data_IF_563252996388
#
_entry.id   IF_563252996388
#
_cell.length_a   1.000
_cell.length_b   1.000
_cell.length_c   1.000
_cell.angle_alpha   90.00
_cell.angle_beta   90.00
_cell.angle_gamma   90.00
#
_symmetry.space_group_name_H-M   'P 1'
#
loop_
_entity.id
_entity.type
_entity.pdbx_description
1 polymer ?
#
# COMPACT_ATOMS: atom_id res chain seq x y z
N UNK A 1 -2.85 -1.71 -11.36
CA UNK A 1 -3.74 -2.03 -10.32
C UNK A 1 -2.74 -1.14 -9.05
N UNK A 2 -3.92 -0.34 -8.41
CA UNK A 2 -3.44 -0.29 -7.01
C UNK A 2 -3.28 -0.91 -5.70
N UNK A 3 -2.75 -0.94 -5.14
CA UNK A 3 -2.86 -1.65 -4.01
C UNK A 3 -3.79 -1.33 -2.98
N UNK A 4 -4.56 -2.01 -2.33
CA UNK A 4 -5.67 -1.30 -1.78
C UNK A 4 -5.78 -1.63 0.00
N UNK A 5 -4.87 -2.35 0.18
CA UNK A 5 -4.25 -2.52 1.51
C UNK A 5 -2.89 -2.85 1.98
N UNK A 6 -2.52 -2.26 2.67
CA UNK A 6 -1.03 -2.24 3.54
C UNK A 6 -0.57 -3.35 3.64
N UNK A 7 0.52 -3.90 2.82
CA UNK A 7 1.10 -5.06 2.79
C UNK A 7 2.67 -5.51 3.89
N UNK A 8 2.77 -6.33 4.70
CA UNK A 8 4.00 -6.23 4.78
C UNK A 8 4.57 -7.76 4.19
N UNK A 9 5.68 -7.81 3.86
CA UNK A 9 6.24 -8.94 3.47
C UNK A 9 7.80 -8.58 4.09
N UNK A 10 7.87 -10.34 4.18
CA UNK A 10 8.48 -10.81 5.45
C UNK A 10 9.10 -12.30 5.25
N UNK A 11 10.11 -12.63 6.29
CA UNK A 11 10.32 -14.15 6.42
C UNK A 11 10.30 -14.56 7.59
N UNK A 12 9.46 -15.43 8.13
CA UNK A 12 9.46 -16.07 9.51
C UNK A 12 10.03 -17.18 9.62
N UNK A 13 10.92 -17.43 10.47
CA UNK A 13 11.68 -18.54 10.12
C UNK A 13 10.81 -19.84 11.13
N UNK A 14 10.63 -21.03 10.57
CA UNK A 14 9.60 -21.84 11.17
C UNK A 14 7.97 -21.99 10.86
N UNK A 15 7.42 -21.10 10.07
CA UNK A 15 6.36 -20.74 9.62
C UNK A 15 5.99 -21.19 8.27
N UNK A 16 5.24 -21.70 7.64
CA UNK A 16 5.27 -21.84 6.26
C UNK A 16 4.72 -20.68 5.18
N UNK A 17 5.21 -20.54 3.93
CA UNK A 17 4.90 -19.18 3.14
C UNK A 17 2.96 -19.67 3.13
N UNK A 18 2.72 -18.20 3.64
CA UNK A 18 1.43 -18.39 3.84
C UNK A 18 1.14 -16.42 3.30
N UNK A 19 -0.24 -16.21 3.23
CA UNK A 19 -0.25 -14.58 3.32
C UNK A 19 -1.95 -14.60 4.42
N UNK A 20 -1.50 -13.65 5.32
CA UNK A 20 -2.33 -14.01 6.43
C UNK A 20 -3.20 -12.28 6.23
N UNK A 21 -4.02 -12.36 5.84
CA UNK A 21 -5.22 -11.24 5.73
C UNK A 21 -5.80 -11.06 7.02
N UNK A 22 -6.21 -9.89 7.13
CA UNK A 22 -6.90 -8.68 7.98
C UNK A 22 -8.02 -8.56 7.57
N UNK A 23 -9.48 -9.31 8.59
CA UNK A 23 -10.51 -8.62 7.65
C UNK A 23 -10.88 -7.03 7.75
N UNK A 24 -11.74 -5.91 6.38
CA UNK A 24 -11.43 -4.85 6.57
C UNK A 24 -12.55 -4.93 8.06
N UNK A 25 -13.64 -5.65 8.29
CA UNK A 25 -14.83 -5.24 9.26
C UNK A 25 -13.58 -4.82 10.66
N UNK A 26 -12.96 -5.26 10.51
CA UNK A 26 -11.77 -4.99 12.09
C UNK A 26 -11.33 -3.39 12.08
N UNK A 27 -11.68 -2.45 10.89
CA UNK A 27 -11.91 -1.04 11.52
C UNK A 27 -12.90 -0.98 12.21
N UNK A 28 -14.20 -1.36 12.25
CA UNK A 28 -15.34 -0.86 13.21
C UNK A 28 -15.05 -1.30 14.80
N UNK A 29 -13.52 -1.97 15.20
CA UNK A 29 -13.27 -1.58 16.39
C UNK A 29 -12.06 -0.44 16.32
N UNK A 30 -11.84 -0.22 17.72
CA UNK A 30 -10.96 1.04 17.97
C UNK A 30 -9.16 0.18 18.31
N UNK A 31 -9.05 -1.58 17.77
CA UNK A 31 -8.25 -2.06 18.23
C UNK A 31 -6.95 -2.02 16.51
N UNK A 32 -5.97 -1.19 16.92
CA UNK A 32 -4.48 -1.35 15.98
C UNK A 32 -4.75 -2.85 15.39
N UNK A 33 -3.79 -2.43 13.91
CA UNK A 33 -3.55 -4.29 13.44
C UNK A 33 -2.18 -4.51 14.26
N UNK A 34 -1.18 -3.99 14.99
CA UNK A 34 -0.54 -4.31 15.94
C UNK A 34 -1.16 -5.10 17.43
N UNK A 35 -2.27 -5.27 17.50
CA UNK A 35 -3.08 -5.89 18.92
C UNK A 35 -3.65 -6.80 18.22
N UNK A 36 -4.09 -6.52 16.26
CA UNK A 36 -4.97 -8.19 16.20
C UNK A 36 -3.07 -9.19 16.05
N UNK A 37 -2.03 -8.29 15.51
CA UNK A 37 -1.30 -9.60 15.17
C UNK A 37 -1.53 -10.43 16.59
N UNK A 38 -1.75 -10.39 18.12
CA UNK A 38 -2.03 -10.93 19.09
C UNK A 38 -2.85 -12.02 18.77
N UNK A 39 -3.69 -12.16 18.05
CA UNK A 39 -4.95 -12.81 18.09
C UNK A 39 -5.07 -13.12 16.44
N UNK A 40 -4.37 -14.52 16.17
CA UNK A 40 -4.15 -15.25 14.75
C UNK A 40 -5.06 -15.57 14.16
N UNK A 41 -6.51 -15.93 15.37
CA UNK A 41 -8.11 -16.57 14.87
C UNK A 41 -8.92 -15.57 14.30
N UNK A 42 -8.23 -14.65 14.20
CA UNK A 42 -8.60 -13.18 13.35
C UNK A 42 -8.67 -12.68 12.12
N UNK A 43 -7.57 -13.69 11.37
CA UNK A 43 -6.47 -13.48 10.47
C UNK A 43 -7.04 -14.84 9.53
N UNK A 44 -7.65 -14.35 7.82
CA UNK A 44 -7.48 -15.12 7.18
C UNK A 44 -6.38 -15.92 6.26
N UNK A 45 -5.66 -17.27 6.67
CA UNK A 45 -4.83 -17.86 5.90
C UNK A 45 -4.94 -18.40 4.64
N UNK A 46 -3.74 -17.66 3.72
CA UNK A 46 -4.04 -18.44 2.38
C UNK A 46 -2.54 -19.08 2.06
N UNK A 47 -2.62 -20.25 2.28
CA UNK A 47 -1.43 -20.91 1.96
C UNK A 47 -0.04 -20.46 0.59
N UNK A 48 0.69 -20.10 0.34
CA UNK A 48 1.36 -20.00 -0.68
C UNK A 48 2.42 -21.03 -1.49
N UNK A 49 2.02 -21.63 -2.45
CA UNK A 49 2.67 -22.61 -2.99
C UNK A 49 4.31 -21.64 -4.25
N UNK A 50 5.40 -21.84 -3.39
CA UNK A 50 6.41 -21.09 -4.04
C UNK A 50 6.99 -22.14 -5.14
N UNK A 51 6.28 -23.06 -5.56
CA UNK A 51 6.57 -23.93 -6.54
C UNK A 51 5.77 -24.15 -8.19
N UNK A 52 5.14 -23.23 -7.78
CA UNK A 52 4.03 -22.95 -9.27
C UNK A 52 3.37 -21.34 -8.97
N UNK A 53 4.13 -20.68 -10.24
CA UNK A 53 3.99 -18.86 -10.11
C UNK A 53 2.42 -18.69 -10.68
N UNK A 54 1.60 -19.79 -11.09
CA UNK A 54 -0.11 -19.39 -11.00
C UNK A 54 -0.29 -19.34 -9.79
N UNK A 55 -0.17 -20.63 -8.96
CA UNK A 55 -0.72 -20.82 -7.72
C UNK A 55 -0.31 -19.81 -6.99
N UNK A 56 1.16 -18.89 -6.92
CA UNK A 56 1.01 -17.80 -6.14
C UNK A 56 0.57 -16.76 -6.68
N UNK A 57 0.79 -16.73 -8.00
CA UNK A 57 0.47 -15.38 -8.97
C UNK A 57 -1.74 -15.05 -8.55
N UNK A 58 -2.92 -16.40 -8.13
CA UNK A 58 -3.89 -16.57 -7.55
C UNK A 58 -3.69 -16.06 -6.16
N UNK A 59 -2.41 -16.77 -5.72
CA UNK A 59 -2.84 -16.42 -4.18
C UNK A 59 -2.56 -14.85 -3.97
N UNK A 60 -1.89 -14.20 -4.13
CA UNK A 60 -1.45 -12.74 -4.11
C UNK A 60 -2.50 -12.10 -4.75
N UNK A 61 -3.40 -12.37 -5.88
CA UNK A 61 -4.47 -11.69 -6.35
C UNK A 61 -5.67 -11.36 -4.88
N UNK A 62 -5.82 -12.34 -4.32
CA UNK A 62 -6.39 -12.36 -2.84
C UNK A 62 -6.36 -10.93 -2.22
N UNK A 63 -4.81 -10.71 -2.14
CA UNK A 63 -4.46 -9.71 -1.33
C UNK A 63 -5.37 -7.94 -2.12
N UNK A 64 -5.57 -8.21 -3.32
CA UNK A 64 -6.47 -7.01 -3.89
C UNK A 64 -7.85 -7.37 -4.05
N UNK A 65 -8.58 -8.00 -3.26
CA UNK A 65 -9.88 -8.69 -3.57
C UNK A 65 -10.81 -7.17 -3.07
N UNK A 66 -11.87 -7.04 -3.56
CA UNK A 66 -13.12 -6.13 -2.87
C UNK A 66 -14.45 -6.39 -2.75
N UNK A 67 -15.27 -5.83 -2.39
CA UNK A 67 -16.50 -6.31 -2.46
C UNK A 67 -17.23 -4.97 -2.53
N UNK A 68 -18.63 -5.35 -2.78
CA UNK A 68 -20.12 -4.40 -2.66
C UNK A 68 -20.32 -3.99 -1.86
N UNK A 69 -20.69 -3.22 -1.06
CA UNK A 69 -21.19 -2.94 0.10
C UNK A 69 -22.56 -1.78 0.03
N UNK A 70 -23.41 -1.22 1.42
CA UNK A 70 -24.41 -0.07 1.36
C UNK A 70 -23.21 0.58 1.51
N UNK A 71 -23.79 1.81 1.56
CA UNK A 71 -22.64 3.12 1.65
C UNK A 71 -22.76 3.15 2.96
N UNK A 72 -24.30 2.84 3.80
CA UNK A 72 -23.80 2.87 5.45
C UNK A 72 -22.75 2.12 6.12
N UNK A 73 -22.62 0.97 5.71
CA UNK A 73 -21.42 -0.26 5.65
C UNK A 73 -19.76 0.30 5.46
N UNK A 74 -20.60 0.97 4.21
CA UNK A 74 -18.59 1.89 4.39
C UNK A 74 -18.42 3.08 5.01
N UNK A 75 -19.41 3.79 5.34
CA UNK A 75 -19.26 5.15 6.30
C UNK A 75 -18.83 4.28 8.00
N UNK A 76 -19.49 3.50 8.65
CA UNK A 76 -19.38 2.41 9.50
C UNK A 76 -17.41 2.39 9.72
N UNK A 77 -17.09 1.74 8.39
CA UNK A 77 -15.60 1.37 8.59
C UNK A 77 -14.78 2.36 8.16
N UNK A 78 -15.66 3.67 8.20
CA UNK A 78 -14.45 4.80 8.14
C UNK A 78 -14.20 5.56 6.76
N UNK A 79 -14.75 5.00 5.98
CA UNK A 79 -14.54 5.07 4.19
C UNK A 79 -16.02 6.62 4.22
N UNK A 80 -14.85 7.52 3.11
CA UNK A 80 -15.48 8.65 2.85
C UNK A 80 -16.72 8.43 1.48
N UNK A 81 -17.69 8.76 1.49
CA UNK A 81 -18.67 8.52 0.35
C UNK A 81 -18.89 9.82 -0.16
N UNK A 82 -18.49 10.21 -1.60
CA UNK A 82 -18.65 11.17 -2.33
C UNK A 82 -18.89 11.21 -3.73
N UNK A 83 -20.39 11.88 -4.13
CA UNK A 83 -21.01 12.07 -4.92
C UNK A 83 -20.28 12.43 -6.13
N UNK A 84 -19.59 13.04 -6.12
CA UNK A 84 -18.36 13.87 -7.36
C UNK A 84 -17.11 13.02 -6.66
N UNK A 85 -16.78 12.24 -6.88
CA UNK A 85 -16.13 11.43 -6.05
C UNK A 85 -14.05 11.86 -6.45
N UNK A 86 -14.01 12.81 -6.29
CA UNK A 86 -12.95 13.33 -5.86
C UNK A 86 -11.96 12.65 -4.55
N UNK A 87 -12.53 12.44 -4.03
CA UNK A 87 -11.84 12.18 -2.58
C UNK A 87 -12.47 10.94 -1.81
N UNK A 88 -13.51 10.24 -2.30
CA UNK A 88 -14.10 9.79 -1.72
C UNK A 88 -14.93 8.08 -2.58
N UNK A 89 -15.39 7.53 -2.30
CA UNK A 89 -15.85 6.28 -2.87
C UNK A 89 -17.10 6.66 -3.52
N UNK A 90 -17.66 6.64 -4.65
CA UNK A 90 -18.58 6.70 -5.79
C UNK A 90 -19.40 5.62 -5.57
N UNK A 91 -20.63 5.61 -5.41
CA UNK A 91 -21.55 4.64 -5.35
C UNK A 91 -22.11 4.17 -6.77
N UNK A 92 -22.18 2.92 -7.60
CA UNK A 92 -22.59 2.69 -8.32
C UNK A 92 -24.07 2.78 -8.56
N UNK A 93 -24.49 2.29 -9.51
CA UNK A 93 -25.97 2.34 -10.29
C UNK A 93 -27.28 1.76 -9.23
N UNK A 94 -26.60 0.55 -8.68
CA UNK A 94 -27.96 0.27 -7.42
C UNK A 94 -27.21 1.00 -5.82
N UNK A 95 -26.54 2.11 -5.64
CA UNK A 95 -25.68 2.77 -4.60
C UNK A 95 -25.31 1.95 -4.07
N UNK A 96 -24.77 0.69 -3.98
CA UNK A 96 -23.35 0.55 -3.41
C UNK A 96 -21.67 1.04 -3.62
N UNK A 97 -21.28 0.62 -2.95
CA UNK A 97 -19.88 0.72 -2.78
C UNK A 97 -19.01 -0.15 -3.18
N UNK A 98 -17.25 0.19 -3.93
CA UNK A 98 -16.80 -1.12 -3.51
C UNK A 98 -15.78 -0.72 -2.82
N UNK A 99 -15.32 -2.03 -1.97
CA UNK A 99 -14.49 -1.45 -0.25
C UNK A 99 -13.24 -2.48 -0.30
N UNK A 100 -12.03 -2.67 -0.32
CA UNK A 100 -11.04 -3.74 -0.18
C UNK A 100 -11.56 -4.84 0.82
N UNK A 101 -11.56 -5.91 0.75
CA UNK A 101 -11.83 -7.16 1.51
C UNK A 101 -11.31 -7.06 2.94
N UNK A 102 -10.23 -6.09 2.39
CA UNK A 102 -8.96 -7.05 3.71
C UNK A 102 -8.52 -5.11 4.53
N UNK A 103 -8.16 -5.29 6.08
CA UNK A 103 -7.35 -3.93 6.36
C UNK A 103 -5.98 -3.57 6.15
N UNK A 104 -5.34 -5.52 6.53
CA UNK A 104 -3.85 -5.44 6.45
C UNK A 104 -3.57 -7.08 5.70
N UNK A 105 -2.44 -7.15 5.46
CA UNK A 105 -1.70 -8.62 4.74
C UNK A 105 -0.56 -8.67 5.42
N UNK A 106 -0.13 -9.60 5.72
CA UNK A 106 1.77 -9.87 5.75
C UNK A 106 1.60 -11.41 5.40
N UNK A 107 2.90 -11.22 4.76
CA UNK A 107 2.93 -12.21 3.36
C UNK A 107 4.34 -12.93 3.99
N UNK A 108 4.41 -14.06 4.54
CA UNK A 108 5.87 -14.93 4.80
C UNK A 108 6.03 -15.58 3.69
N UNK A 109 7.49 -14.67 3.26
CA UNK A 109 8.06 -15.54 2.01
C UNK A 109 9.47 -15.90 2.16
N UNK A 110 9.54 -17.02 1.59
CA UNK A 110 11.41 -17.42 1.83
C UNK A 110 11.98 -16.71 0.65
N UNK A 111 12.86 -15.22 1.16
CA UNK A 111 13.51 -14.24 -0.15
C UNK A 111 14.93 -14.36 0.72
N UNK A 112 16.14 -14.72 -0.15
CA UNK A 112 17.30 -14.31 0.82
C UNK A 112 17.58 -13.28 1.63
N UNK A 113 16.82 -12.17 0.93
CA UNK A 113 16.86 -10.77 1.52
C UNK A 113 15.78 -10.51 2.64
N UNK A 114 14.66 -11.22 2.70
CA UNK A 114 13.59 -11.13 3.89
C UNK A 114 14.50 -11.96 4.97
N UNK A 115 15.10 -13.37 4.87
CA UNK A 115 15.88 -14.05 5.80
C UNK A 115 17.11 -13.20 6.57
N UNK A 116 17.88 -12.24 5.99
CA UNK A 116 18.23 -11.15 6.77
C UNK A 116 18.08 -10.27 7.97
N UNK A 117 16.68 -10.65 7.77
CA UNK A 117 15.85 -9.62 8.55
C UNK A 117 15.27 -8.81 8.02
N UNK A 118 14.96 -8.38 6.60
CA UNK A 118 14.57 -7.28 5.61
C UNK A 118 12.81 -7.78 6.18
N UNK A 119 12.37 -6.51 6.60
CA UNK A 119 10.46 -6.34 6.31
C UNK A 119 10.11 -4.99 5.28
N UNK A 120 9.46 -5.41 4.21
CA UNK A 120 8.81 -4.40 3.47
C UNK A 120 7.58 -3.82 3.47
N UNK A 121 7.33 -2.96 3.64
CA UNK A 121 6.32 -2.48 4.21
C UNK A 121 5.55 -1.33 2.94
N UNK A 122 4.73 -2.69 1.85
CA UNK A 122 3.83 -1.78 0.76
C UNK A 122 2.64 -0.85 1.47
N UNK A 123 2.52 -0.03 1.08
CA UNK A 123 1.37 1.35 1.06
C UNK A 123 0.66 2.01 0.47
N UNK A 124 -0.91 1.37 0.14
CA UNK A 124 -1.68 2.15 -0.71
C UNK A 124 -0.89 3.65 -0.59
N UNK A 125 -0.96 3.80 -2.00
CA UNK A 125 -0.54 5.31 -2.18
C UNK A 125 -1.70 6.33 -0.75
N UNK A 126 -1.14 7.25 -0.75
CA UNK A 126 -1.70 7.99 0.75
C UNK A 126 -3.21 8.91 0.01
N UNK A 127 -3.47 9.29 -1.73
CA UNK A 127 -4.52 9.72 -1.61
C UNK A 127 -5.25 8.37 -2.12
N UNK A 128 -4.95 7.37 -2.28
CA UNK A 128 -5.88 6.05 -2.77
C UNK A 128 -7.23 6.60 -1.89
N UNK A 129 -7.89 6.13 -2.81
CA UNK A 129 -9.94 6.01 -2.50
C UNK A 129 -9.83 4.76 -1.09
N UNK A 130 -10.08 5.34 0.05
CA UNK A 130 -10.16 4.14 0.75
C UNK A 130 -8.61 3.34 1.83
N UNK A 131 -7.58 4.36 1.19
CA UNK A 131 -6.51 4.15 2.29
C UNK A 131 -6.68 4.48 3.90
N UNK A 132 -6.18 4.46 4.34
CA UNK A 132 -5.99 4.72 6.07
C UNK A 132 -4.33 5.61 6.00
N UNK A 133 -4.77 6.25 5.39
CA UNK A 133 -3.54 7.21 5.48
C UNK A 133 -2.89 7.52 6.89
N UNK A 134 -3.58 7.63 7.98
CA UNK A 134 -2.79 7.61 9.52
C UNK A 134 -2.95 6.10 9.40
N UNK A 135 -3.19 4.95 9.12
CA UNK A 135 -2.36 3.68 9.26
C UNK A 135 -0.61 3.81 8.69
N UNK A 136 -0.55 4.50 7.16
CA UNK A 136 0.55 4.43 6.79
C UNK A 136 1.75 5.28 7.49
N UNK A 137 1.25 6.64 7.83
CA UNK A 137 2.43 7.62 8.80
C UNK A 137 2.20 7.17 10.09
N UNK A 138 1.47 6.24 10.43
CA UNK A 138 1.69 5.91 11.70
C UNK A 138 2.63 5.00 11.97
N UNK A 139 3.20 4.06 10.61
CA UNK A 139 4.32 3.02 10.52
C UNK A 139 5.64 3.82 10.04
N UNK A 140 5.70 4.93 9.54
CA UNK A 140 6.66 5.35 9.42
C UNK A 140 7.59 6.07 10.28
N UNK A 141 7.00 6.68 11.68
CA UNK A 141 8.26 6.35 12.98
C UNK A 141 9.04 5.20 12.75
N UNK A 142 8.51 4.42 12.69
CA UNK A 142 9.24 3.02 12.99
C UNK A 142 10.01 2.51 11.74
N UNK A 143 10.26 2.80 10.63
CA UNK A 143 10.51 2.72 9.68
C UNK A 143 12.12 2.64 9.56
N UNK A 144 12.86 1.76 9.11
CA UNK A 144 14.51 2.01 9.28
C UNK A 144 14.80 2.93 7.84
N UNK A 145 14.24 2.70 6.74
CA UNK A 145 14.24 3.71 5.83
C UNK A 145 13.19 3.79 5.11
N UNK A 146 13.08 4.98 4.65
CA UNK A 146 11.93 5.44 3.88
C UNK A 146 12.42 5.62 2.29
N UNK A 147 11.55 4.82 0.58
CA UNK A 147 11.52 4.56 -0.48
C UNK A 147 10.10 5.78 -0.66
N UNK A 148 10.43 7.00 -1.25
CA UNK A 148 9.78 7.53 -1.65
C UNK A 148 9.80 7.74 -3.37
N UNK A 149 8.39 6.72 -3.57
CA UNK A 149 7.79 6.64 -4.98
C UNK A 149 7.60 8.06 -5.36
N UNK A 150 7.88 8.35 -6.28
CA UNK A 150 7.31 9.58 -7.53
C UNK A 150 6.86 8.42 -9.18
N UNK A 151 6.11 9.07 -9.71
CA UNK A 151 5.93 8.54 -10.98
C UNK A 151 6.44 9.64 -11.66
N UNK A 152 7.28 9.86 -12.64
CA UNK A 152 7.71 10.52 -14.07
C UNK A 152 6.63 11.27 -15.07
N UNK A 153 5.26 10.07 -14.95
CA UNK A 153 4.12 10.83 -15.99
C UNK A 153 3.56 12.14 -15.18
N UNK A 154 3.36 11.57 -13.63
CA UNK A 154 2.53 12.60 -13.05
C UNK A 154 3.39 13.64 -12.26
N UNK A 155 4.71 13.88 -12.39
CA UNK A 155 5.84 14.53 -11.64
C UNK A 155 5.19 14.43 -9.96
N UNK A 156 6.14 15.76 -9.20
CA UNK A 156 5.91 15.79 -8.53
C UNK A 156 4.29 16.72 -7.53
N UNK A 157 3.72 16.16 -7.08
CA UNK A 157 2.65 17.02 -7.17
C UNK A 157 2.45 17.65 -5.52
N UNK A 158 1.72 18.44 -5.36
CA UNK A 158 1.66 19.50 -4.13
C UNK A 158 1.17 18.24 -2.88
N UNK A 159 0.87 17.21 -3.05
CA UNK A 159 0.34 16.20 -1.86
C UNK A 159 1.59 15.65 -1.65
N UNK A 160 2.27 15.32 -2.95
CA UNK A 160 3.76 14.55 -2.78
C UNK A 160 4.31 15.38 -1.64
N UNK A 161 4.36 16.40 -2.08
CA UNK A 161 5.27 18.16 -1.27
C UNK A 161 4.87 18.23 0.42
N UNK A 162 3.39 17.90 0.38
CA UNK A 162 2.88 18.10 1.80
C UNK A 162 3.34 16.92 2.54
N UNK A 163 3.08 15.94 2.15
CA UNK A 163 3.48 14.19 2.53
C UNK A 163 5.26 13.98 3.10
N UNK A 164 6.00 14.13 2.02
CA UNK A 164 7.24 14.61 2.10
C UNK A 164 7.47 15.54 3.59
N UNK A 165 6.67 16.70 3.43
CA UNK A 165 7.09 17.90 4.33
C UNK A 165 6.84 17.44 5.76
N UNK A 166 5.45 16.89 5.63
CA UNK A 166 4.95 16.88 7.05
C UNK A 166 5.24 15.31 7.80
N UNK A 167 5.48 14.35 7.22
CA UNK A 167 5.46 12.89 7.74
C UNK A 167 7.06 12.57 7.45
N UNK A 168 7.57 12.72 6.06
CA UNK A 168 9.33 12.19 5.89
C UNK A 168 9.67 13.05 6.54
N UNK A 169 10.09 14.45 6.26
CA UNK A 169 11.04 14.82 6.53
C UNK A 169 11.28 15.64 8.41
N UNK A 170 9.92 15.86 8.73
CA UNK A 170 9.44 16.50 10.00
C UNK A 170 9.93 15.22 10.95
N UNK A 171 9.68 14.16 10.57
CA UNK A 171 9.71 12.83 11.64
C UNK A 171 10.70 13.27 13.01
N UNK A 172 11.27 13.11 14.11
CA UNK A 172 12.19 13.35 15.02
C UNK A 172 12.82 12.26 14.75
N UNK A 173 13.17 11.56 13.82
CA UNK A 173 13.92 9.90 14.09
C UNK A 173 15.16 10.39 13.35
N UNK A 174 16.11 9.91 14.47
CA UNK A 174 17.67 10.18 14.20
C UNK A 174 17.84 9.43 12.49
N UNK A 175 18.38 10.01 11.74
CA UNK A 175 19.13 8.86 10.89
C UNK A 175 18.70 8.08 10.26
N UNK A 176 17.43 8.39 9.56
CA UNK A 176 16.51 7.21 8.78
C UNK A 176 17.42 7.56 7.12
N UNK A 177 17.38 6.45 6.88
CA UNK A 177 17.50 6.38 5.12
C UNK A 177 16.51 6.74 4.28
N UNK A 178 16.61 8.04 3.73
CA UNK A 178 15.29 8.65 3.30
C UNK A 178 15.99 8.69 1.03
N UNK A 179 15.41 7.99 0.52
CA UNK A 179 16.07 7.50 -0.67
C UNK A 179 14.48 7.84 -2.00
N UNK A 180 14.63 9.35 -2.27
CA UNK A 180 13.11 9.64 -3.30
C UNK A 180 14.03 8.15 -4.72
N UNK A 181 12.88 7.62 -5.30
CA UNK A 181 12.81 6.88 -6.40
C UNK A 181 11.69 7.28 -7.24
N UNK A 182 12.27 8.25 -9.06
CA UNK A 182 11.58 8.21 -9.79
C UNK A 182 11.44 7.14 -10.65
N UNK A 183 9.76 6.68 -10.56
CA UNK A 183 9.70 5.17 -11.42
C UNK A 183 8.84 5.83 -12.82
N UNK A 184 8.59 4.97 -13.30
CA UNK A 184 8.20 5.00 -14.66
C UNK A 184 8.60 5.83 -15.97
N UNK A 185 9.94 5.84 -15.31
CA UNK A 185 10.98 6.62 -16.42
C UNK A 185 10.49 6.62 -18.14
N UNK A 186 10.63 4.67 -18.21
CA UNK A 186 9.87 4.24 -19.56
C UNK A 186 9.45 5.02 -19.96
N UNK A 187 8.20 5.70 -19.27
CA UNK A 187 6.76 6.30 -20.22
C UNK A 187 7.66 7.35 -20.69
N UNK A 188 9.01 8.26 -20.59
CA UNK A 188 8.75 9.21 -21.07
C UNK A 188 9.82 9.31 -22.26
N UNK A 189 10.42 7.65 -22.35
CA UNK A 189 10.27 7.49 -24.30
C UNK A 189 9.42 7.35 -24.77
N UNK A 190 8.98 8.34 -25.56
CA UNK A 190 7.58 8.52 -26.26
C UNK A 190 7.90 8.22 -27.67
N UNK A 191 9.18 8.58 -28.07
CA UNK A 191 9.64 8.37 -29.55
C UNK A 191 9.33 9.45 -30.39
N UNK A 192 9.64 10.46 -29.22
CA UNK A 192 8.91 12.33 -29.66
C UNK A 192 10.40 13.22 -29.78
N UNK A 193 10.38 12.95 -27.97
CA UNK A 193 11.41 13.65 -27.48
C UNK A 193 12.99 13.07 -27.74
N UNK A 194 14.21 14.03 -27.67
CA UNK A 194 15.19 13.36 -27.74
C UNK A 194 15.71 12.88 -26.47
N UNK A 195 17.08 12.17 -26.33
CA UNK A 195 17.20 11.83 -25.17
C UNK A 195 17.96 13.04 -24.16
N UNK A 196 18.65 13.83 -24.57
CA UNK A 196 18.98 15.06 -24.08
C UNK A 196 17.63 15.82 -23.31
N UNK A 197 16.61 15.88 -23.67
CA UNK A 197 15.45 16.50 -23.20
C UNK A 197 14.40 15.90 -22.37
N UNK A 198 14.47 14.65 -22.15
CA UNK A 198 14.60 13.27 -21.54
C UNK A 198 15.96 13.52 -19.87
N UNK A 199 16.49 13.52 -20.34
CA UNK A 199 17.52 13.67 -19.03
C UNK A 199 17.45 14.82 -18.71
N UNK A 200 17.21 15.80 -19.26
CA UNK A 200 17.10 17.40 -18.78
C UNK A 200 15.25 17.21 -17.90
N UNK A 201 14.63 16.27 -18.36
CA UNK A 201 12.91 16.09 -17.86
C UNK A 201 13.33 15.72 -16.68
N UNK A 202 14.15 14.15 -16.55
CA UNK A 202 14.27 13.62 -15.39
C UNK A 202 15.46 14.40 -14.42
N UNK A 203 16.35 15.20 -14.48
CA UNK A 203 16.92 16.25 -13.93
C UNK A 203 16.32 16.89 -13.04
N UNK A 204 15.21 17.57 -13.53
CA UNK A 204 13.84 18.39 -12.97
C UNK A 204 13.24 17.99 -12.25
N UNK A 205 13.13 16.75 -11.84
CA UNK A 205 11.94 15.86 -11.29
C UNK A 205 12.57 15.60 -10.13
N UNK A 206 14.32 15.13 -10.09
CA UNK A 206 15.32 14.93 -9.06
C UNK A 206 15.88 15.99 -8.04
#
# INVERSE_FOLDING_TARGET
>A
RTTMCPTELLFEAGKPPAIELLPIETRSTNASVAEFKRFPEEWRVVALDTGSADAMHSALARVGEQKRVAQEHAAKLGFAIEADGKDGLRPDAEGLVEIPCWRHAVINFPHPLLEQGLVILDTPGLNAIGAEPELTLSQLPSAHAILFILAADTGVTQSDLAVWRDHVNGARTRQKGRIAVLNKIDGLWDGIRSEAEIDAEIARQV
#
